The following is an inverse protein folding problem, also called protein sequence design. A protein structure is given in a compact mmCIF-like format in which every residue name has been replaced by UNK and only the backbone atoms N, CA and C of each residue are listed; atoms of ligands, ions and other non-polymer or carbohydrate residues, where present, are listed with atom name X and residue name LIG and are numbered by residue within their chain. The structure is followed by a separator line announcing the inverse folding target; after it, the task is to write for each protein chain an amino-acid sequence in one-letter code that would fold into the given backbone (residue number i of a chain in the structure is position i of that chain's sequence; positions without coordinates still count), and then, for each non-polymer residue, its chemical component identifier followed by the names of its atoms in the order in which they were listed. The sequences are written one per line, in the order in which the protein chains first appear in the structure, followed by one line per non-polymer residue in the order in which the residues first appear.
data_IF_884851591315
#
_entry.id   IF_884851591315
#
_cell.length_a   1.000
_cell.length_b   1.000
_cell.length_c   1.000
_cell.angle_alpha   90.00
_cell.angle_beta   90.00
_cell.angle_gamma   90.00
#
_symmetry.space_group_name_H-M   'P 1'
#
loop_
_entity.id
_entity.type
_entity.pdbx_description
1 polymer ?
#
# COMPACT_ATOMS: atom_id res chain seq x y z
N UNK A 1 8.37 -6.70 -21.41
CA UNK A 1 9.46 -6.05 -20.87
C UNK A 1 9.28 -5.51 -19.19
N UNK A 2 10.98 -5.86 -18.71
CA UNK A 2 10.80 -5.62 -17.20
C UNK A 2 11.15 -3.85 -17.51
N UNK A 3 10.43 -3.15 -16.39
CA UNK A 3 10.61 -2.04 -16.48
C UNK A 3 12.16 -1.57 -15.96
N UNK A 4 12.87 -0.74 -16.18
CA UNK A 4 14.48 -0.74 -16.11
C UNK A 4 14.80 0.61 -15.77
N UNK A 5 15.57 1.18 -14.85
CA UNK A 5 16.27 2.06 -14.52
C UNK A 5 17.54 2.23 -15.28
N UNK A 6 17.37 3.56 -16.21
CA UNK A 6 18.89 3.97 -16.66
C UNK A 6 19.74 5.08 -15.91
N UNK A 7 20.55 4.45 -15.74
CA UNK A 7 22.11 5.79 -14.91
C UNK A 7 22.97 5.50 -16.61
N UNK A 8 23.18 7.10 -15.96
CA UNK A 8 24.21 7.67 -17.41
C UNK A 8 24.81 8.46 -16.57
N UNK A 9 26.44 8.39 -16.69
CA UNK A 9 27.52 8.84 -15.80
C UNK A 9 28.22 9.56 -17.07
N UNK A 10 28.63 11.00 -17.13
CA UNK A 10 29.69 11.75 -17.34
C UNK A 10 29.99 13.24 -17.42
N UNK A 11 30.65 13.89 -18.18
CA UNK A 11 30.68 15.60 -18.28
C UNK A 11 29.41 15.25 -19.16
N UNK A 12 28.42 16.18 -18.24
CA UNK A 12 27.27 16.76 -19.27
C UNK A 12 27.12 18.55 -18.99
N UNK A 13 26.49 18.90 -20.13
CA UNK A 13 25.33 20.19 -19.41
C UNK A 13 24.14 19.71 -19.49
N UNK A 14 23.49 20.47 -18.55
CA UNK A 14 22.35 20.28 -17.78
C UNK A 14 21.83 21.41 -17.88
N UNK A 15 21.01 21.52 -19.09
CA UNK A 15 19.57 22.85 -18.86
C UNK A 15 18.61 22.62 -18.67
N UNK A 16 18.13 23.61 -17.28
CA UNK A 16 16.51 23.56 -17.16
C UNK A 16 15.88 24.92 -17.67
N UNK A 17 14.82 24.77 -18.09
CA UNK A 17 13.78 25.65 -18.68
C UNK A 17 12.98 25.35 -18.14
N UNK A 18 12.14 26.68 -17.70
CA UNK A 18 11.11 26.80 -17.00
C UNK A 18 10.49 27.98 -16.69
N UNK A 19 10.18 28.61 -15.61
CA UNK A 19 9.97 30.28 -15.11
C UNK A 19 11.40 31.01 -15.03
N UNK A 20 12.45 29.80 -15.15
CA UNK A 20 13.81 30.76 -15.55
C UNK A 20 14.22 29.45 -16.19
N UNK A 21 15.57 29.79 -17.14
CA UNK A 21 16.37 28.92 -17.64
C UNK A 21 18.08 29.09 -16.61
N UNK A 22 18.04 27.84 -16.18
CA UNK A 22 19.43 27.42 -15.75
C UNK A 22 20.36 26.39 -16.53
N UNK A 23 21.56 26.52 -16.43
CA UNK A 23 22.68 25.60 -17.30
C UNK A 23 23.81 25.57 -15.90
N UNK A 24 24.36 24.19 -16.43
CA UNK A 24 25.14 24.08 -15.54
C UNK A 24 26.22 22.88 -16.56
N UNK A 25 27.33 22.91 -15.86
CA UNK A 25 28.32 21.71 -16.47
C UNK A 25 29.01 21.10 -15.40
N UNK A 26 29.29 20.14 -15.70
CA UNK A 26 30.31 18.87 -14.74
C UNK A 26 29.88 17.49 -15.35
N UNK A 27 30.28 16.72 -13.86
CA UNK A 27 30.58 15.34 -13.92
C UNK A 27 29.02 15.57 -13.24
N UNK A 28 28.19 14.73 -13.92
CA UNK A 28 26.77 14.32 -13.17
C UNK A 28 26.33 12.49 -13.49
N UNK A 29 25.77 12.14 -12.76
CA UNK A 29 25.07 11.22 -12.74
C UNK A 29 23.79 11.39 -12.65
N UNK A 30 23.11 10.95 -13.93
CA UNK A 30 21.85 11.50 -14.49
C UNK A 30 20.98 9.39 -13.86
N UNK A 31 19.58 9.72 -13.37
CA UNK A 31 18.60 8.47 -13.45
C UNK A 31 17.63 8.84 -14.05
N UNK A 32 17.19 7.90 -14.35
CA UNK A 32 15.80 7.92 -15.36
C UNK A 32 15.03 6.63 -14.42
N UNK A 33 13.87 6.76 -14.18
CA UNK A 33 12.60 5.99 -13.86
C UNK A 33 11.92 5.50 -14.72
N UNK A 34 11.16 4.16 -13.93
CA UNK A 34 10.57 4.07 -15.70
C UNK A 34 8.94 4.75 -15.55
N UNK A 35 8.69 5.43 -14.52
CA UNK A 35 7.30 6.53 -14.09
C UNK A 35 8.22 7.99 -15.02
N UNK A 36 8.87 7.83 -15.71
CA UNK A 36 9.43 8.94 -16.38
C UNK A 36 10.39 10.25 -15.78
N UNK A 37 10.09 9.92 -14.19
CA UNK A 37 11.09 10.06 -13.24
C UNK A 37 12.55 10.50 -13.60
N UNK A 38 13.37 12.06 -13.73
CA UNK A 38 14.64 12.22 -14.47
C UNK A 38 15.07 13.18 -12.77
N UNK A 39 16.29 12.32 -12.27
CA UNK A 39 17.18 12.94 -11.80
C UNK A 39 18.41 13.56 -11.77
N UNK A 40 19.27 14.41 -12.12
CA UNK A 40 20.26 14.74 -12.40
C UNK A 40 21.55 15.20 -10.81
N UNK A 41 22.34 14.51 -10.56
CA UNK A 41 23.30 14.66 -9.43
C UNK A 41 24.24 15.02 -9.76
N UNK A 42 25.47 15.96 -9.35
CA UNK A 42 26.61 16.63 -9.03
C UNK A 42 27.21 15.76 -7.82
N UNK A 43 28.25 16.06 -7.94
CA UNK A 43 29.54 15.49 -6.88
C UNK A 43 28.88 15.46 -5.12
N UNK A 44 28.17 16.93 -5.23
CA UNK A 44 27.51 17.58 -3.98
C UNK A 44 26.39 17.03 -3.42
N UNK A 45 25.67 17.87 -2.05
CA UNK A 45 24.41 18.54 -2.35
C UNK A 45 23.79 17.06 -2.07
N UNK A 46 22.84 16.93 -1.17
CA UNK A 46 21.62 16.15 -1.07
C UNK A 46 20.42 16.51 -2.29
N UNK A 47 20.41 17.30 -2.65
CA UNK A 47 19.03 18.21 -3.78
C UNK A 47 19.94 17.52 -5.36
N UNK A 48 19.58 17.34 -6.04
CA UNK A 48 19.59 16.88 -7.54
C UNK A 48 20.14 18.29 -8.01
N UNK A 49 21.14 18.45 -9.13
CA UNK A 49 21.74 20.24 -9.91
C UNK A 49 20.35 19.84 -10.89
N UNK A 50 19.58 18.90 -11.17
CA UNK A 50 18.08 19.06 -12.15
C UNK A 50 17.40 18.13 -12.15
N UNK A 51 16.39 17.97 -11.64
CA UNK A 51 15.19 17.17 -11.82
C UNK A 51 13.80 17.36 -12.77
N UNK A 52 13.31 16.76 -13.30
CA UNK A 52 11.93 16.19 -13.33
C UNK A 52 10.89 15.25 -12.76
N UNK A 53 9.74 15.33 -11.73
CA UNK A 53 9.46 13.67 -11.73
C UNK A 53 8.23 13.92 -12.43
N UNK A 54 8.16 12.16 -12.65
CA UNK A 54 7.00 12.39 -13.37
C UNK A 54 6.77 12.97 -14.55
N UNK A 55 7.72 13.09 -15.56
CA UNK A 55 7.78 13.89 -16.74
C UNK A 55 6.50 13.25 -17.81
N UNK A 56 5.65 14.04 -18.43
CA UNK A 56 4.96 13.99 -19.19
C UNK A 56 5.75 12.85 -20.98
N UNK A 57 7.00 12.78 -20.38
CA UNK A 57 7.74 12.46 -21.83
C UNK A 57 9.27 12.61 -21.87
N UNK A 58 9.80 11.53 -21.88
CA UNK A 58 11.49 11.37 -21.67
C UNK A 58 11.92 10.46 -23.13
N UNK A 59 12.67 11.60 -23.50
CA UNK A 59 13.42 10.96 -24.67
C UNK A 59 14.93 11.15 -24.45
N UNK A 60 15.64 9.92 -25.42
CA UNK A 60 16.93 9.72 -24.64
C UNK A 60 17.25 9.00 -26.41
N UNK A 61 18.09 10.02 -26.48
CA UNK A 61 19.05 9.92 -27.61
C UNK A 61 20.63 9.46 -27.68
N UNK A 62 21.20 8.13 -28.02
CA UNK A 62 22.22 7.77 -27.36
C UNK A 62 23.37 7.50 -28.93
N UNK A 63 24.32 8.07 -28.94
CA UNK A 63 25.40 7.47 -29.87
C UNK A 63 26.29 6.68 -29.36
N UNK A 64 27.49 6.48 -30.06
CA UNK A 64 28.61 5.92 -29.74
C UNK A 64 29.14 6.39 -28.15
N UNK A 65 29.29 7.92 -28.46
CA UNK A 65 29.64 8.50 -26.86
C UNK A 65 28.86 9.66 -26.49
N UNK A 66 27.60 9.91 -27.20
CA UNK A 66 27.18 11.61 -26.78
C UNK A 66 25.22 10.44 -26.56
N UNK A 67 25.30 11.73 -25.79
CA UNK A 67 23.71 11.80 -25.04
C UNK A 67 23.14 12.90 -25.46
N UNK A 68 21.78 12.89 -25.44
CA UNK A 68 20.50 13.75 -26.05
C UNK A 68 19.68 13.33 -25.33
N UNK A 69 19.24 13.79 -23.90
CA UNK A 69 18.21 13.43 -23.18
C UNK A 69 17.37 14.52 -22.72
N UNK A 70 15.97 14.38 -23.26
CA UNK A 70 15.11 15.49 -22.50
C UNK A 70 13.48 15.30 -22.38
N UNK A 71 13.36 15.44 -21.04
CA UNK A 71 12.40 15.37 -20.15
C UNK A 71 11.21 16.61 -20.40
N UNK A 72 10.10 16.77 -20.23
CA UNK A 72 9.30 17.52 -20.19
C UNK A 72 7.80 17.16 -19.45
N UNK A 73 7.29 18.37 -18.71
CA UNK A 73 6.50 18.22 -18.28
C UNK A 73 5.66 19.99 -17.60
N UNK A 74 4.73 20.31 -19.10
CA UNK A 74 3.93 21.31 -18.85
C UNK A 74 4.87 22.34 -20.03
N UNK A 75 5.12 23.29 -19.05
CA UNK A 75 5.68 24.32 -19.56
C UNK A 75 7.52 24.19 -19.70
N UNK A 76 7.78 22.89 -18.63
CA UNK A 76 8.82 23.11 -18.17
C UNK A 76 9.53 21.60 -18.63
N UNK A 77 11.04 22.14 -19.13
CA UNK A 77 12.02 20.92 -19.72
C UNK A 77 13.38 20.99 -19.12
N UNK A 78 13.85 19.65 -19.24
CA UNK A 78 15.10 19.41 -18.28
C UNK A 78 16.02 18.67 -19.76
N UNK A 79 16.96 19.12 -20.08
CA UNK A 79 17.96 18.74 -21.16
C UNK A 79 18.97 18.54 -20.87
N UNK A 80 19.35 17.28 -20.84
CA UNK A 80 20.73 16.81 -21.07
C UNK A 80 21.71 15.97 -21.95
N UNK A 81 23.11 16.85 -22.19
CA UNK A 81 23.78 16.77 -23.55
C UNK A 81 25.24 16.44 -22.91
N UNK A 82 26.11 15.67 -23.37
CA UNK A 82 27.01 15.17 -22.78
C UNK A 82 28.09 14.30 -24.13
N UNK A 83 29.13 13.99 -23.96
CA UNK A 83 29.80 13.27 -24.66
C UNK A 83 30.99 12.34 -23.83
N UNK A 84 31.48 11.02 -24.10
CA UNK A 84 32.22 10.41 -23.73
C UNK A 84 31.42 9.65 -22.11
N UNK A 85 29.88 9.90 -22.43
CA UNK A 85 29.37 9.09 -21.69
C UNK A 85 29.08 7.68 -21.00
N UNK A 86 29.05 6.92 -19.71
CA UNK A 86 28.97 5.61 -19.84
C UNK A 86 27.14 5.53 -19.75
N UNK A 87 26.26 4.72 -20.36
CA UNK A 87 25.42 4.34 -19.78
C UNK A 87 24.74 3.18 -19.37
N UNK A 88 23.93 2.55 -18.48
CA UNK A 88 23.56 1.36 -17.96
C UNK A 88 22.65 1.49 -17.18
N UNK A 89 21.83 0.11 -17.54
CA UNK A 89 20.03 -0.20 -17.43
C UNK A 89 20.06 -1.44 -16.07
N UNK A 90 19.44 -1.24 -15.37
CA UNK A 90 19.12 -1.65 -13.80
C UNK A 90 17.66 -2.28 -14.37
N UNK A 91 17.05 -3.41 -13.81
CA UNK A 91 16.15 -4.10 -13.55
C UNK A 91 15.19 -2.73 -12.81
N UNK A 92 14.18 -2.43 -12.63
CA UNK A 92 13.59 -1.57 -11.97
C UNK A 92 12.63 -2.85 -10.98
N UNK A 93 13.08 -2.58 -9.49
CA UNK A 93 12.03 -3.33 -8.80
C UNK A 93 11.66 -2.50 -7.36
N UNK A 94 10.33 -3.25 -6.60
CA UNK A 94 10.18 -2.45 -5.70
C UNK A 94 10.90 -2.39 -4.64
N UNK A 95 11.29 -1.59 -3.93
CA UNK A 95 12.00 -1.61 -2.63
C UNK A 95 11.10 -1.84 -1.42
N UNK A 96 11.87 -3.01 -0.61
CA UNK A 96 10.77 -2.95 1.08
C UNK A 96 11.08 -4.27 1.65
N UNK A 97 11.04 -4.08 2.94
CA UNK A 97 11.57 -4.96 3.74
C UNK A 97 11.07 -6.48 3.51
N UNK A 98 11.67 -7.55 3.35
CA UNK A 98 11.23 -9.11 2.98
C UNK A 98 10.69 -9.10 4.05
N UNK A 99 9.73 -9.91 3.08
CA UNK A 99 8.45 -10.62 4.10
C UNK A 99 8.21 -12.62 3.56
N UNK A 100 8.62 -12.92 2.72
CA UNK A 100 8.85 -14.23 2.55
C UNK A 100 9.31 -14.46 1.01
N UNK A 101 9.45 -15.84 0.39
CA UNK A 101 9.31 -16.04 -0.69
C UNK A 101 7.80 -17.03 -1.65
N UNK A 102 8.34 -16.69 -2.69
CA UNK A 102 7.72 -16.93 -3.85
C UNK A 102 7.10 -18.29 -3.86
N UNK A 103 5.75 -19.06 -3.58
CA UNK A 103 6.14 -20.10 -3.93
C UNK A 103 6.50 -20.53 -5.57
N UNK A 104 6.09 -19.73 -6.72
CA UNK A 104 6.07 -19.90 -7.78
C UNK A 104 7.67 -19.94 -8.29
N UNK A 105 8.33 -19.15 -7.83
CA UNK A 105 9.53 -18.86 -8.90
C UNK A 105 10.43 -18.88 -7.44
N UNK A 106 10.25 -19.28 -6.26
CA UNK A 106 11.75 -19.36 -5.30
C UNK A 106 11.86 -17.91 -4.85
N UNK A 107 11.85 -16.99 -5.74
CA UNK A 107 12.36 -15.75 -4.87
C UNK A 107 11.79 -14.92 -4.25
N UNK A 108 12.73 -13.93 -3.67
CA UNK A 108 12.05 -13.14 -2.15
C UNK A 108 10.45 -12.14 -2.79
N UNK A 109 10.13 -12.12 -1.84
CA UNK A 109 9.05 -11.32 -1.60
C UNK A 109 9.55 -9.88 -0.63
N UNK A 110 8.95 -8.54 -0.97
CA UNK A 110 9.19 -7.86 -0.54
C UNK A 110 7.69 -7.02 0.02
N UNK A 111 7.74 -6.41 1.09
CA UNK A 111 6.37 -5.12 0.79
C UNK A 111 6.50 -3.98 0.55
N UNK A 112 6.06 -3.38 -0.20
CA UNK A 112 5.78 -2.45 -1.13
C UNK A 112 4.75 -1.59 -1.71
N UNK A 113 4.58 -0.33 -0.99
CA UNK A 113 3.40 0.40 -2.19
C UNK A 113 1.65 -0.26 -1.46
N UNK A 114 1.56 -0.72 -0.43
CA UNK A 114 0.67 -1.44 0.11
C UNK A 114 0.36 -2.98 -0.18
N UNK A 115 1.25 -3.22 -0.66
CA UNK A 115 0.92 -4.46 -1.68
C UNK A 115 2.34 -5.46 -1.19
N UNK A 116 2.24 -6.98 -1.39
CA UNK A 116 3.44 -7.55 -1.53
C UNK A 116 3.80 -8.03 -2.59
N UNK A 117 5.06 -8.08 -3.41
CA UNK A 117 5.76 -8.03 -4.59
C UNK A 117 6.73 -8.97 -4.82
N UNK A 118 6.52 -10.05 -5.67
CA UNK A 118 7.42 -11.01 -6.04
C UNK A 118 9.01 -10.55 -6.72
N UNK A 119 9.97 -10.45 -6.30
CA UNK A 119 11.01 -10.13 -6.75
C UNK A 119 11.51 -10.53 -8.11
N UNK A 120 10.97 -11.74 -8.66
CA UNK A 120 11.56 -12.55 -9.28
C UNK A 120 10.66 -12.77 -10.62
N UNK A 121 9.36 -13.08 -10.56
CA UNK A 121 8.29 -13.12 -11.14
C UNK A 121 7.52 -12.04 -11.37
N UNK A 122 7.29 -11.10 -10.68
CA UNK A 122 6.41 -9.87 -10.35
C UNK A 122 5.18 -9.91 -10.05
N UNK A 123 5.21 -11.13 -9.51
CA UNK A 123 3.38 -11.58 -8.54
C UNK A 123 3.18 -10.50 -7.38
N UNK A 124 2.35 -9.73 -7.94
CA UNK A 124 1.87 -8.62 -6.31
C UNK A 124 0.27 -9.02 -5.95
N UNK A 125 0.69 -8.82 -4.63
CA UNK A 125 -0.61 -9.15 -3.39
C UNK A 125 -0.81 -8.03 -3.08
N UNK A 126 -2.34 -7.51 -3.35
CA UNK A 126 -2.70 -6.23 -2.17
C UNK A 126 -2.89 -6.29 -0.99
N UNK A 127 -2.46 -5.51 0.30
CA UNK A 127 -2.79 -5.35 1.58
C UNK A 127 -3.91 -5.06 1.53
N UNK A 128 -4.66 -5.32 2.86
CA UNK A 128 -5.76 -4.29 3.39
C UNK A 128 -4.89 -3.29 4.28
N UNK A 129 -5.51 -2.02 4.38
CA UNK A 129 -4.99 -0.80 5.22
C UNK A 129 -4.77 -1.50 6.68
N UNK A 130 -5.14 -1.79 7.25
CA UNK A 130 -4.74 -2.58 8.36
C UNK A 130 -4.36 -4.12 8.47
N UNK A 131 -3.32 -4.23 6.96
CA UNK A 131 -2.79 -5.62 7.25
C UNK A 131 -1.57 -5.49 7.96
N UNK A 132 -1.10 -6.57 8.39
CA UNK A 132 0.08 -7.13 8.87
C UNK A 132 0.73 -8.05 8.28
N UNK A 133 1.76 -8.26 7.54
CA UNK A 133 2.31 -9.44 6.91
C UNK A 133 3.40 -10.38 8.52
N UNK A 134 2.60 -11.78 8.62
CA UNK A 134 3.00 -12.03 9.58
C UNK A 134 4.88 -13.03 9.07
N UNK A 135 5.35 -13.62 10.31
CA UNK A 135 6.76 -14.07 9.86
C UNK A 135 5.91 -16.08 9.69
N UNK A 136 4.51 -16.06 9.25
CA UNK A 136 4.03 -17.46 8.85
C UNK A 136 3.68 -17.49 7.47
N UNK A 137 3.87 -19.02 7.30
CA UNK A 137 3.12 -18.86 5.61
C UNK A 137 2.19 -19.73 5.63
N UNK A 138 1.27 -19.62 4.95
CA UNK A 138 -0.28 -20.65 4.00
C UNK A 138 0.42 -22.23 3.89
N UNK A 139 -0.36 -22.82 4.58
CA UNK A 139 -0.11 -24.22 4.43
C UNK A 139 -0.41 -24.54 3.15
N UNK A 140 -1.12 -24.48 2.20
CA UNK A 140 -2.39 -24.49 1.35
C UNK A 140 -0.96 -23.91 -0.05
N UNK A 141 -0.87 -22.89 0.19
CA UNK A 141 -0.48 -22.13 -1.22
C UNK A 141 1.54 -21.87 -0.79
N UNK A 142 1.75 -21.86 0.41
CA UNK A 142 2.83 -21.54 1.04
C UNK A 142 3.66 -19.79 0.57
N UNK A 143 2.37 -18.89 0.09
CA UNK A 143 2.54 -17.57 0.37
C UNK A 143 2.34 -17.06 1.69
N UNK A 144 3.46 -16.34 2.09
CA UNK A 144 3.26 -15.37 3.48
C UNK A 144 1.48 -15.18 3.95
N UNK A 145 1.21 -14.93 5.22
CA UNK A 145 -0.14 -15.21 5.68
C UNK A 145 -0.38 -13.33 6.33
N UNK A 146 -1.41 -12.85 6.84
CA UNK A 146 -1.30 -11.70 7.01
C UNK A 146 -2.10 -11.53 8.20
N UNK A 147 -1.94 -10.58 9.12
CA UNK A 147 -2.87 -10.30 10.54
C UNK A 147 -4.00 -8.70 10.14
N UNK A 148 -5.44 -9.08 10.00
CA UNK A 148 -5.96 -8.13 9.74
C UNK A 148 -7.23 -7.99 11.25
N UNK A 149 -8.06 -6.96 11.03
CA UNK A 149 -8.93 -7.18 12.19
C UNK A 149 -10.34 -6.73 11.96
N UNK A 150 -10.93 -7.91 12.08
CA UNK A 150 -12.25 -7.77 11.25
C UNK A 150 -13.11 -8.70 12.78
N UNK A 151 -13.76 -7.82 13.48
CA UNK A 151 -14.03 -8.30 15.05
C UNK A 151 -12.74 -8.96 15.71
N UNK A 152 -12.02 -9.27 15.05
CA UNK A 152 -10.98 -10.32 16.18
C UNK A 152 -9.87 -10.45 14.98
N UNK A 153 -8.68 -10.38 15.50
CA UNK A 153 -7.66 -10.52 14.86
C UNK A 153 -7.34 -12.01 14.08
N UNK A 154 -7.91 -11.30 12.65
CA UNK A 154 -7.51 -13.11 11.90
C UNK A 154 -6.24 -13.18 11.39
N UNK A 155 -6.00 -14.30 10.84
CA UNK A 155 -4.85 -14.46 10.47
C UNK A 155 -5.14 -15.70 9.11
N UNK A 156 -4.96 -15.33 8.17
CA UNK A 156 -5.48 -15.42 6.76
C UNK A 156 -4.22 -15.41 5.71
N UNK A 157 -4.18 -16.30 4.68
CA UNK A 157 -3.24 -15.97 3.52
C UNK A 157 -3.31 -14.83 3.00
N UNK A 158 -2.43 -14.63 2.53
CA UNK A 158 -1.57 -13.14 1.75
C UNK A 158 -2.71 -12.99 0.27
N UNK A 159 -3.06 -14.38 -0.23
CA UNK A 159 -3.95 -14.23 -1.22
C UNK A 159 -5.11 -14.72 -1.19
N UNK A 160 -6.18 -13.56 -1.48
CA UNK A 160 -7.33 -13.51 -1.13
C UNK A 160 -8.27 -14.85 -1.59
N UNK A 161 -7.89 -14.81 -2.58
CA UNK A 161 -8.28 -16.51 -3.20
C UNK A 161 -8.16 -17.79 -2.67
N UNK A 162 -6.92 -17.78 -2.00
CA UNK A 162 -6.52 -19.19 -1.10
C UNK A 162 -7.34 -19.14 0.12
N UNK A 163 -7.57 -18.18 0.97
CA UNK A 163 -8.02 -18.19 2.39
C UNK A 163 -8.60 -17.03 1.96
N UNK A 164 -10.00 -16.61 2.15
CA UNK A 164 -10.85 -14.99 2.57
C UNK A 164 -10.92 -14.71 3.50
N UNK A 165 -10.40 -13.30 3.55
CA UNK A 165 -11.32 -12.61 4.71
C UNK A 165 -12.81 -12.98 5.22
N UNK A 166 -13.51 -12.53 4.15
CA UNK A 166 -15.03 -12.87 4.55
C UNK A 166 -15.33 -14.35 5.02
N UNK A 167 -14.54 -15.76 4.19
CA UNK A 167 -15.17 -16.71 5.03
C UNK A 167 -14.27 -16.70 6.40
N UNK A 168 -13.22 -16.24 6.83
CA UNK A 168 -12.89 -15.86 8.51
C UNK A 168 -13.43 -15.35 9.07
N UNK A 169 -13.97 -14.28 8.69
CA UNK A 169 -15.00 -13.58 9.24
C UNK A 169 -16.57 -14.16 9.74
N UNK A 170 -17.08 -14.84 8.24
CA UNK A 170 -18.28 -15.47 8.85
C UNK A 170 -18.19 -16.70 9.23
N UNK A 171 -17.10 -17.57 9.49
CA UNK A 171 -16.88 -18.66 10.13
C UNK A 171 -16.98 -18.39 11.67
N UNK A 172 -16.66 -16.84 12.24
CA UNK A 172 -16.45 -16.46 13.37
C UNK A 172 -17.72 -15.62 13.78
N UNK A 173 -18.39 -15.37 13.09
CA UNK A 173 -19.91 -14.18 13.45
C UNK A 173 -20.58 -14.43 12.31
N UNK A 174 -20.99 -15.45 11.76
CA UNK A 174 -22.28 -15.34 10.81
C UNK A 174 -23.77 -16.04 12.01
N UNK A 175 -24.54 -15.14 12.37
CA UNK A 175 -25.90 -15.44 12.50
C UNK A 175 -25.34 -15.15 14.39
N UNK A 176 -24.54 -14.79 14.76
CA UNK A 176 -23.69 -14.00 16.21
C UNK A 176 -24.36 -12.57 16.60
N UNK A 177 -24.99 -11.99 15.99
CA UNK A 177 -25.21 -10.85 16.27
C UNK A 177 -26.73 -10.72 15.83
N UNK A 178 -27.98 -9.72 16.83
CA UNK A 178 -29.00 -9.99 16.73
C UNK A 178 -29.46 -8.76 16.12
N UNK A 179 -30.41 -8.56 14.84
CA UNK A 179 -31.01 -7.23 14.17
C UNK A 179 -31.79 -6.92 15.56
N UNK A 180 -31.45 -5.20 15.30
CA UNK A 180 -31.98 -4.61 16.66
C UNK A 180 -33.56 -4.39 16.21
N UNK A 181 -33.70 -4.27 14.83
CA UNK A 181 -35.11 -4.09 14.25
C UNK A 181 -36.12 -5.20 14.27
N UNK A 182 -35.72 -6.31 13.95
CA UNK A 182 -36.32 -7.45 13.96
C UNK A 182 -36.02 -8.42 14.51
N UNK A 183 -35.05 -8.70 15.46
CA UNK A 183 -34.28 -9.81 16.27
C UNK A 183 -34.35 -11.02 15.72
N UNK A 184 -34.09 -11.04 14.01
CA UNK A 184 -33.55 -12.05 13.10
C UNK A 184 -32.25 -11.98 13.21
N UNK A 185 -31.94 -13.15 13.49
CA UNK A 185 -30.10 -13.28 13.33
C UNK A 185 -29.33 -12.69 11.77
N UNK A 186 -28.10 -11.82 12.23
CA UNK A 186 -27.39 -10.90 11.14
C UNK A 186 -26.22 -12.15 10.56
N UNK A 187 -26.41 -12.01 9.35
CA UNK A 187 -25.34 -12.90 8.18
C UNK A 187 -24.14 -12.24 7.89
N UNK A 188 -22.79 -12.98 7.91
CA UNK A 188 -22.22 -12.15 7.29
C UNK A 188 -21.80 -11.86 5.75
N UNK A 189 -21.80 -10.99 5.22
CA UNK A 189 -21.85 -10.85 3.57
C UNK A 189 -21.00 -10.01 2.94
N UNK A 190 -20.53 -10.01 2.48
CA UNK A 190 -19.40 -9.26 1.59
C UNK A 190 -20.26 -8.13 0.36
N UNK A 191 -21.47 -6.89 0.91
CA UNK A 191 -21.47 -6.28 -0.42
C UNK A 191 -20.45 -5.15 -1.56
N UNK A 192 -20.96 -3.90 -1.01
CA UNK A 192 -19.67 -2.88 -1.55
C UNK A 192 -18.84 -3.09 -0.40
N UNK A 193 -19.02 -3.34 1.31
CA UNK A 193 -18.29 -3.54 2.10
C UNK A 193 -18.42 -5.29 2.91
N UNK A 194 -17.37 -5.65 3.51
CA UNK A 194 -17.47 -6.54 4.10
C UNK A 194 -18.49 -6.05 5.11
N UNK A 195 -19.52 -6.68 5.75
CA UNK A 195 -20.68 -6.80 6.60
C UNK A 195 -21.54 -7.65 7.46
N UNK A 196 -22.30 -7.21 8.16
CA UNK A 196 -23.50 -7.77 8.82
C UNK A 196 -24.76 -7.47 8.43
N UNK A 197 -25.41 -8.54 7.38
CA UNK A 197 -26.76 -8.46 6.95
C UNK A 197 -28.03 -8.78 7.46
N UNK A 198 -29.10 -7.75 7.79
CA UNK A 198 -29.88 -8.92 8.26
C UNK A 198 -31.11 -8.93 6.89
N UNK A 199 -31.56 -10.45 6.87
CA UNK A 199 -32.43 -11.09 5.48
C UNK A 199 -33.61 -10.77 5.57
N UNK A 200 -34.01 -9.92 6.95
CA UNK A 200 -35.80 -10.07 6.88
C UNK A 200 -35.65 -8.31 6.71
N UNK A 201 -34.46 -7.60 7.51
CA UNK A 201 -34.49 -6.03 6.98
C UNK A 201 -33.81 -5.21 5.57
N UNK A 202 -33.29 -5.95 5.22
CA UNK A 202 -32.12 -5.76 4.40
C UNK A 202 -31.09 -4.73 4.81
N UNK A 203 -30.93 -4.64 5.81
CA UNK A 203 -29.83 -3.40 6.95
C UNK A 203 -28.22 -4.35 6.59
N UNK A 204 -27.57 -3.31 6.48
CA UNK A 204 -26.39 -3.85 6.23
C UNK A 204 -25.12 -2.97 6.83
N UNK A 205 -24.77 -3.61 7.97
CA UNK A 205 -23.50 -2.64 9.20
C UNK A 205 -22.18 -3.31 8.58
N UNK A 206 -21.54 -2.37 8.08
CA UNK A 206 -20.31 -2.70 7.96
C UNK A 206 -19.42 -3.15 8.98
N UNK A 207 -18.67 -4.28 8.90
CA UNK A 207 -17.40 -4.03 10.10
C UNK A 207 -16.00 -3.52 10.28
N UNK A 208 -16.29 -2.65 11.10
CA UNK A 208 -14.91 -1.76 11.58
C UNK A 208 -13.75 -2.62 11.32
N UNK A 209 -12.49 -2.26 11.04
CA UNK A 209 -11.10 -2.77 11.25
C UNK A 209 -10.94 -2.35 12.70
N UNK A 210 -11.07 -3.31 13.22
CA UNK A 210 -11.06 -3.99 14.87
C UNK A 210 -11.46 -5.25 15.57
N UNK A 211 -11.56 -5.02 16.91
CA UNK A 211 -12.05 -6.25 17.67
C UNK A 211 -13.02 -6.13 18.28
N UNK A 212 -13.94 -6.84 18.34
CA UNK A 212 -15.40 -6.55 19.21
C UNK A 212 -15.20 -6.65 20.82
N UNK A 213 -15.42 -5.39 21.34
CA UNK A 213 -15.04 -5.44 22.88
C UNK A 213 -16.66 -4.92 23.51
N UNK A 214 -17.32 -5.93 23.65
CA UNK A 214 -18.64 -5.49 25.09
C UNK A 214 -19.53 -5.37 23.41
N UNK A 215 -21.24 -4.70 24.26
CA UNK A 215 -22.22 -4.35 23.39
C UNK A 215 -22.78 -3.07 23.81
N UNK A 216 -23.44 -2.35 22.54
CA UNK A 216 -23.93 -1.18 22.45
C UNK A 216 -25.48 -1.10 23.38
N UNK A 217 -25.88 -0.19 23.24
CA UNK A 217 -27.11 -0.16 24.01
C UNK A 217 -28.11 -0.48 23.05
N UNK A 218 -27.93 -0.54 21.51
CA UNK A 218 -29.19 -1.00 20.70
C UNK A 218 -28.62 -3.08 21.07
N UNK A 219 -28.08 -3.30 21.66
CA UNK A 219 -27.60 -4.85 21.32
C UNK A 219 -26.34 -5.15 20.30
N UNK A 220 -26.19 -4.49 19.74
CA UNK A 220 -24.96 -5.03 18.55
C UNK A 220 -23.70 -4.49 19.06
N UNK A 221 -22.57 -5.61 18.72
CA UNK A 221 -20.95 -5.06 19.47
C UNK A 221 -20.69 -3.87 19.64
N UNK A 222 -19.81 -3.88 20.11
CA UNK A 222 -18.64 -2.33 20.50
C UNK A 222 -17.61 -3.10 19.41
N UNK A 223 -16.92 -2.18 18.77
CA UNK A 223 -15.75 -2.39 18.22
C UNK A 223 -14.28 -1.40 18.76
N UNK A 224 -13.54 -1.70 19.05
CA UNK A 224 -12.36 -0.99 19.44
C UNK A 224 -11.14 -1.00 18.51
N UNK A 225 -11.14 -0.09 17.87
CA UNK A 225 -10.41 0.36 16.59
C UNK A 225 -9.47 1.50 17.02
N UNK A 226 -8.21 1.32 16.14
CA UNK A 226 -7.34 2.71 16.09
C UNK A 226 -7.68 3.83 16.65
N UNK A 227 -8.66 3.85 16.55
CA UNK A 227 -9.67 5.63 16.21
C UNK A 227 -10.51 5.15 17.87
N UNK A 228 -10.61 4.84 18.00
CA UNK A 228 -11.30 4.11 19.71
C UNK A 228 -12.51 3.51 19.87
N UNK A 229 -13.41 3.41 20.58
CA UNK A 229 -14.53 2.37 20.37
C UNK A 229 -15.97 3.38 19.55
N UNK A 230 -16.14 2.10 18.74
CA UNK A 230 -17.54 2.25 18.10
C UNK A 230 -18.72 1.22 18.05
N UNK A 231 -19.78 1.75 17.41
CA UNK A 231 -20.57 0.63 17.32
C UNK A 231 -20.85 -0.14 16.41
N UNK A 232 -21.33 -1.58 16.23
CA UNK A 232 -21.29 -1.33 14.61
C UNK A 232 -22.52 -1.11 13.72
N UNK A 233 -23.56 -0.39 14.31
CA UNK A 233 -24.38 0.74 13.88
C UNK A 233 -23.85 1.72 13.99
N UNK A 234 -23.75 2.74 13.13
CA UNK A 234 -22.77 3.97 13.22
C UNK A 234 -23.84 4.94 13.67
N UNK A 235 -24.98 4.67 13.87
CA UNK A 235 -26.09 5.43 14.01
C UNK A 235 -26.36 5.39 15.64
N UNK A 236 -25.78 4.49 15.99
CA UNK A 236 -26.29 3.83 18.06
C UNK A 236 -24.85 4.72 18.34
N UNK A 237 -25.05 5.14 19.93
CA UNK A 237 -23.95 5.97 20.72
C UNK A 237 -23.90 4.39 21.24
N UNK A 238 -23.03 4.58 21.97
CA UNK A 238 -22.09 3.42 22.97
C UNK A 238 -22.73 3.90 24.03
N UNK A 239 -23.65 2.39 24.71
CA UNK A 239 -24.08 2.80 26.16
C UNK A 239 -23.13 2.96 27.06
N UNK A 240 -23.30 4.29 28.38
CA UNK A 240 -22.91 4.15 29.22
C UNK A 240 -21.87 3.11 29.66
N UNK A 241 -20.95 2.70 28.99
CA UNK A 241 -20.26 1.46 29.94
C UNK A 241 -19.25 1.47 30.52
N UNK A 242 -18.85 2.47 31.40
CA UNK A 242 -18.52 3.23 32.59
C UNK A 242 -18.96 3.08 34.19
N UNK A 243 -20.20 1.52 34.32
CA UNK A 243 -20.76 1.48 35.33
C UNK A 243 -19.96 0.82 36.14
N UNK A 244 -18.65 0.33 36.09
CA UNK A 244 -17.79 -0.96 36.82
C UNK A 244 -16.40 -0.14 37.44
N UNK A 245 -16.21 1.12 37.45
CA UNK A 245 -15.86 1.94 38.25
C UNK A 245 -15.84 1.44 39.90
N UNK A 246 -14.81 0.86 40.46
CA UNK A 246 -15.21 0.21 41.86
C UNK A 246 -15.02 2.43 43.01
N UNK A 247 -16.18 2.53 43.86
CA UNK A 247 -16.52 3.35 44.23
C UNK A 247 -15.27 3.84 44.79
N UNK A 248 -15.13 5.24 44.74
CA UNK A 248 -13.91 5.82 45.51
C UNK A 248 -14.21 5.90 47.38
N UNK A 249 -13.07 5.73 47.70
CA UNK A 249 -13.29 5.86 49.66
C UNK A 249 -13.53 6.99 49.68
N UNK A 250 -14.51 7.45 50.72
CA UNK A 250 -15.04 8.13 50.96
C UNK A 250 -14.25 8.72 52.14
N UNK A 251 -13.88 9.68 52.26
CA UNK A 251 -13.12 10.37 53.25
C UNK A 251 -14.05 11.12 54.67
#
# INVERSE_FOLDING_TARGET
MQDSIRVIAGQCTVTHEGDSTSESEGQVVVLVKPDNTVLVHDATGYRPAGWLTRAESVQLSLSEQAIDLRARIEETELRVTGEDVTVTEFPATVAGPAVGTCPTCGAQMVRAGGEVVCLGCGDAYALPRDATVTDRTCSDCGLPTISVTRGAALEVCLDRRCDPIDEAVRERFDGEWTCPTCGSDLEIDRQRTLGARCPNCEVHYPIPDGVVDGTCACGLPVFETDHGRRCLDPDCTLGDLDADSPPEPRH
#
